data_IF_195071431994
#
_entry.id   IF_195071431994
#
_cell.length_a   1.000
_cell.length_b   1.000
_cell.length_c   1.000
_cell.angle_alpha   90.00
_cell.angle_beta   90.00
_cell.angle_gamma   90.00
#
_symmetry.space_group_name_H-M   'P 1'
#
loop_
_entity.id
_entity.type
_entity.pdbx_description
1 polymer ?
#
# COMPACT_ATOMS: atom_id res chain seq x y z
N UNK A 1 15.04 2.60 -13.34
CA UNK A 1 13.39 2.51 -12.58
C UNK A 1 12.54 2.24 -13.84
N UNK A 2 11.63 1.13 -13.70
CA UNK A 2 10.76 0.44 -14.26
C UNK A 2 9.49 1.18 -14.45
N UNK A 3 8.97 1.81 -15.61
CA UNK A 3 7.65 2.43 -15.42
C UNK A 3 6.70 1.36 -15.81
N UNK A 4 6.78 0.20 -15.72
CA UNK A 4 6.44 -1.13 -15.44
C UNK A 4 4.91 -1.10 -16.75
N UNK A 5 5.83 -0.09 -17.64
CA UNK A 5 4.82 -0.43 -19.11
C UNK A 5 4.51 -1.87 -19.96
N UNK A 6 5.59 -2.58 -19.97
CA UNK A 6 5.67 -3.59 -20.59
C UNK A 6 5.48 -4.77 -19.86
N UNK A 7 5.12 -6.17 -20.55
CA UNK A 7 5.08 -7.54 -19.29
C UNK A 7 6.51 -7.83 -18.86
N UNK A 8 7.16 -8.73 -18.43
CA UNK A 8 8.58 -8.87 -18.83
C UNK A 8 8.49 -10.19 -19.61
N UNK A 9 9.63 -10.01 -19.99
CA UNK A 9 9.97 -11.57 -20.99
C UNK A 9 10.65 -12.76 -20.25
N UNK A 10 10.61 -13.59 -20.22
CA UNK A 10 11.13 -14.74 -19.75
C UNK A 10 10.52 -16.13 -18.98
N UNK A 11 11.08 -16.72 -18.05
CA UNK A 11 10.81 -17.76 -17.57
C UNK A 11 11.45 -17.37 -15.70
N UNK A 12 10.44 -17.94 -14.85
CA UNK A 12 11.09 -17.96 -13.32
C UNK A 12 10.48 -18.91 -12.96
N UNK A 13 11.19 -19.47 -11.89
CA UNK A 13 10.60 -20.67 -11.06
C UNK A 13 9.36 -20.25 -10.27
N UNK A 14 8.19 -21.00 -9.92
CA UNK A 14 7.16 -20.71 -9.57
C UNK A 14 7.49 -20.00 -8.03
N UNK A 15 8.06 -21.08 -7.18
CA UNK A 15 8.63 -20.76 -6.01
C UNK A 15 9.36 -19.45 -5.74
N UNK A 16 10.17 -19.36 -6.61
CA UNK A 16 10.78 -17.68 -6.49
C UNK A 16 9.87 -16.44 -6.86
N UNK A 17 8.84 -16.85 -7.99
CA UNK A 17 7.97 -16.10 -8.06
C UNK A 17 6.67 -15.84 -7.08
N UNK A 18 6.45 -16.38 -6.27
CA UNK A 18 5.64 -16.80 -5.02
C UNK A 18 6.30 -16.28 -3.88
N UNK A 19 7.52 -16.53 -3.77
CA UNK A 19 8.37 -15.35 -2.76
C UNK A 19 8.74 -13.97 -2.70
N UNK A 20 8.47 -13.92 -3.84
CA UNK A 20 9.21 -12.20 -4.12
C UNK A 20 7.58 -11.49 -4.26
N UNK A 21 6.83 -12.15 -4.54
CA UNK A 21 5.52 -11.87 -4.58
C UNK A 21 4.86 -10.85 -3.08
N UNK A 22 5.54 -12.13 -2.36
CA UNK A 22 5.17 -12.15 -1.14
C UNK A 22 5.58 -10.89 -0.26
N UNK A 23 7.04 -11.13 -0.63
CA UNK A 23 8.00 -9.96 0.11
C UNK A 23 7.73 -8.71 -0.48
N UNK A 24 7.26 -8.34 -1.74
CA UNK A 24 6.65 -7.13 -2.39
C UNK A 24 5.47 -6.90 -1.94
N UNK A 25 4.32 -7.81 -1.62
CA UNK A 25 3.55 -7.49 -0.95
C UNK A 25 3.83 -6.74 0.39
N UNK A 26 4.81 -7.40 1.42
CA UNK A 26 4.65 -7.19 2.77
C UNK A 26 5.34 -5.80 2.86
N UNK A 27 6.19 -5.25 1.85
CA UNK A 27 7.30 -3.97 2.03
C UNK A 27 6.17 -2.90 0.84
N UNK A 28 5.04 -3.11 0.32
CA UNK A 28 4.02 -2.50 -0.18
C UNK A 28 2.86 -1.93 1.03
N UNK A 29 2.87 -3.29 2.03
CA UNK A 29 1.93 -2.66 3.03
C UNK A 29 2.64 -1.46 4.37
N UNK A 30 4.05 -1.79 4.15
CA UNK A 30 5.00 -1.01 5.27
C UNK A 30 4.73 0.99 4.45
N UNK A 31 4.85 0.50 2.88
CA UNK A 31 5.19 1.69 2.02
C UNK A 31 3.70 2.41 2.24
N UNK A 32 2.62 2.07 2.38
CA UNK A 32 0.95 2.10 2.62
C UNK A 32 1.22 2.82 4.31
N UNK A 33 1.41 1.93 5.13
CA UNK A 33 1.11 2.69 6.48
C UNK A 33 2.22 3.96 6.69
N UNK A 34 2.68 4.57 5.92
CA UNK A 34 4.04 5.95 5.95
C UNK A 34 3.38 6.62 5.23
N UNK A 35 2.79 6.25 4.06
CA UNK A 35 1.88 7.46 3.17
C UNK A 35 3.67 8.10 2.55
N UNK A 36 2.99 9.41 1.77
CA UNK A 36 3.89 10.05 1.07
C UNK A 36 5.05 10.86 2.25
N UNK A 37 5.73 10.69 3.13
CA UNK A 37 6.57 11.02 4.03
C UNK A 37 7.86 10.62 3.59
N UNK A 38 8.70 11.36 3.20
CA UNK A 38 10.12 11.13 2.88
C UNK A 38 11.10 10.59 3.85
N UNK A 39 10.83 11.07 5.13
CA UNK A 39 11.75 10.97 5.90
C UNK A 39 11.50 9.61 6.36
N UNK A 40 10.16 9.01 6.63
CA UNK A 40 9.78 7.56 7.12
C UNK A 40 10.12 6.70 6.03
N UNK A 41 9.90 7.43 4.65
CA UNK A 41 10.45 6.17 3.39
C UNK A 41 11.83 5.80 3.48
N UNK A 42 12.57 6.68 3.74
CA UNK A 42 14.09 6.33 3.39
C UNK A 42 14.44 5.70 4.76
N UNK A 43 13.56 5.89 6.02
CA UNK A 43 14.34 5.07 6.81
C UNK A 43 14.03 3.40 6.94
N UNK A 44 12.70 3.51 6.02
CA UNK A 44 12.14 1.78 5.32
C UNK A 44 13.18 1.70 4.33
N UNK A 45 13.86 2.37 3.91
CA UNK A 45 15.23 1.65 2.64
C UNK A 45 16.28 1.00 3.19
N UNK A 46 16.86 2.15 4.63
CA UNK A 46 17.64 1.67 5.15
C UNK A 46 17.63 0.38 6.55
N UNK A 47 16.82 -0.12 6.70
CA UNK A 47 16.35 -1.24 7.63
C UNK A 47 16.61 -2.71 6.81
N UNK A 48 18.05 -3.04 7.01
CA UNK A 48 18.67 -4.15 6.35
C UNK A 48 17.73 -5.20 6.35
N UNK A 49 17.17 -5.57 7.05
CA UNK A 49 15.73 -6.71 7.29
C UNK A 49 14.96 -6.74 6.13
N UNK A 50 14.66 -5.66 5.23
CA UNK A 50 14.12 -5.67 4.25
C UNK A 50 14.08 -5.61 2.86
N UNK A 51 15.97 -5.29 2.80
CA UNK A 51 16.43 -4.92 1.55
C UNK A 51 17.29 -5.85 0.84
N UNK A 52 18.34 -6.49 2.12
CA UNK A 52 19.83 -7.34 2.17
C UNK A 52 19.81 -8.26 1.09
N UNK A 53 18.14 -9.13 1.38
CA UNK A 53 18.08 -10.29 -0.06
C UNK A 53 16.37 -10.10 -0.53
N UNK A 54 16.32 -9.10 -1.08
CA UNK A 54 14.73 -8.97 -1.55
C UNK A 54 15.23 -8.32 -3.46
N UNK A 55 15.77 -9.15 -4.10
CA UNK A 55 15.83 -9.08 -5.70
C UNK A 55 14.97 -8.50 -6.51
N UNK A 56 13.14 -8.76 -5.96
CA UNK A 56 12.45 -7.89 -6.06
C UNK A 56 12.24 -6.08 -5.57
N UNK A 57 13.00 -5.72 -4.84
CA UNK A 57 13.13 -4.40 -4.34
C UNK A 57 13.89 -3.69 -5.52
N UNK A 58 15.25 -4.61 -6.12
CA UNK A 58 16.29 -3.77 -6.81
C UNK A 58 15.88 -3.07 -7.72
N UNK A 59 15.79 -2.20 -8.16
CA UNK A 59 15.16 -1.40 -8.90
C UNK A 59 15.63 -1.74 -10.78
N UNK A 60 14.60 -2.63 -11.46
CA UNK A 60 14.41 -2.72 -12.74
C UNK A 60 14.92 -3.97 -13.17
N UNK A 61 15.11 -4.65 -11.62
CA UNK A 61 15.45 -6.27 -11.74
C UNK A 61 14.40 -7.27 -12.62
N UNK A 62 14.65 -8.21 -13.06
CA UNK A 62 13.25 -9.38 -13.86
C UNK A 62 12.65 -9.20 -12.62
N UNK A 63 12.80 -9.66 -11.58
CA UNK A 63 11.86 -9.73 -10.40
C UNK A 63 11.14 -9.05 -10.11
N UNK A 64 11.67 -7.77 -9.69
CA UNK A 64 11.04 -6.03 -9.70
C UNK A 64 9.71 -6.11 -10.82
N UNK A 65 10.04 -6.32 -11.90
CA UNK A 65 8.94 -6.68 -12.98
C UNK A 65 7.98 -7.64 -13.09
N UNK A 66 8.66 -9.11 -12.75
CA UNK A 66 7.79 -10.01 -12.72
C UNK A 66 6.60 -10.00 -11.37
N UNK A 67 7.32 -9.72 -10.29
CA UNK A 67 6.91 -9.25 -8.83
C UNK A 67 5.40 -8.53 -8.94
N UNK A 68 6.03 -7.24 -9.56
CA UNK A 68 4.70 -6.11 -9.70
C UNK A 68 3.78 -6.75 -11.11
N UNK A 69 3.92 -7.50 -12.00
CA UNK A 69 2.88 -7.92 -12.79
C UNK A 69 2.34 -9.22 -12.27
N UNK A 70 2.76 -10.08 -11.94
CA UNK A 70 2.23 -10.84 -10.88
C UNK A 70 0.50 -10.10 -9.68
N UNK A 71 1.40 -9.14 -8.91
CA UNK A 71 0.28 -8.69 -8.02
C UNK A 71 -0.72 -7.97 -8.79
N UNK A 72 -0.07 -7.23 -9.93
CA UNK A 72 -1.46 -6.76 -10.90
C UNK A 72 -2.53 -7.83 -10.98
N UNK A 73 -1.94 -8.89 -11.29
CA UNK A 73 -2.88 -10.49 -11.65
C UNK A 73 -3.90 -10.80 -10.22
N UNK A 74 -3.09 -10.61 -9.49
CA UNK A 74 -3.57 -11.70 -8.12
C UNK A 74 -4.63 -10.18 -7.51
N UNK A 75 -4.27 -8.97 -7.12
CA UNK A 75 -5.30 -8.01 -6.91
C UNK A 75 -6.32 -7.50 -7.66
N UNK A 76 -6.31 -8.17 -9.43
CA UNK A 76 -7.59 -7.16 -9.76
C UNK A 76 -8.71 -8.05 -9.79
N UNK A 77 -8.92 -8.53 -9.08
CA UNK A 77 -10.33 -8.97 -8.85
C UNK A 77 -10.95 -8.29 -7.85
N UNK A 78 -10.23 -7.46 -6.33
CA UNK A 78 -10.60 -7.03 -5.38
C UNK A 78 -10.67 -5.57 -5.63
N UNK A 79 -11.58 -4.87 -5.63
CA UNK A 79 -11.35 -3.60 -5.60
C UNK A 79 -10.67 -2.97 -4.33
N UNK A 80 -10.59 -3.51 -3.31
CA UNK A 80 -9.77 -2.70 -2.00
C UNK A 80 -8.14 -3.54 -2.00
N UNK A 81 -7.49 -4.29 -2.91
CA UNK A 81 -6.79 -4.68 -2.86
C UNK A 81 -5.94 -4.16 -4.11
N UNK A 82 -6.89 -4.14 -5.04
CA UNK A 82 -6.46 -2.73 -6.69
C UNK A 82 -6.56 -1.73 -6.18
N UNK A 83 -6.50 -1.54 -5.20
CA UNK A 83 -6.66 0.14 -4.74
C UNK A 83 -5.45 0.24 -3.66
N UNK A 84 -5.49 -0.78 -3.17
CA UNK A 84 -4.55 -0.51 -2.00
C UNK A 84 -2.94 -0.63 -2.85
N UNK A 85 -2.63 -1.75 -4.14
CA UNK A 85 -1.87 -1.87 -4.64
C UNK A 85 -1.32 -0.35 -5.82
N UNK A 86 -2.43 0.24 -6.42
CA UNK A 86 -2.38 1.73 -7.23
C UNK A 86 -2.11 2.43 -5.83
N UNK A 87 -2.03 2.42 -4.70
CA UNK A 87 -2.07 3.78 -3.91
C UNK A 87 -1.06 3.26 -3.71
N UNK A 88 -0.10 2.42 -2.93
CA UNK A 88 1.11 1.69 -2.48
C UNK A 88 2.35 2.00 -3.36
N UNK A 89 2.30 1.40 -4.37
CA UNK A 89 3.34 1.28 -6.06
C UNK A 89 3.27 3.03 -6.24
N UNK A 90 2.05 3.63 -6.26
CA UNK A 90 2.46 5.38 -6.84
C UNK A 90 3.11 5.86 -5.69
N UNK A 91 2.95 5.21 -4.50
CA UNK A 91 3.94 6.35 -3.17
C UNK A 91 5.28 5.49 -3.62
N UNK A 92 5.57 4.47 -3.91
CA UNK A 92 6.67 3.52 -3.69
C UNK A 92 7.70 4.43 -5.25
N UNK A 93 6.97 4.35 -6.34
CA UNK A 93 7.25 5.29 -7.30
C UNK A 93 7.64 6.44 -6.85
N UNK A 94 6.72 7.21 -6.34
CA UNK A 94 6.89 8.96 -6.21
C UNK A 94 8.68 8.95 -5.53
N UNK A 95 8.00 8.33 -4.47
CA UNK A 95 9.83 7.99 -3.70
C UNK A 95 10.94 7.46 -4.10
N UNK A 96 11.12 6.67 -5.23
CA UNK A 96 12.40 6.11 -6.25
C UNK A 96 12.26 7.22 -6.72
N UNK A 97 11.79 8.08 -7.51
CA UNK A 97 11.72 9.16 -8.50
C UNK A 97 12.41 10.20 -7.67
N UNK A 98 12.00 10.14 -6.51
CA UNK A 98 12.69 11.06 -5.58
C UNK A 98 13.81 11.43 -5.33
N UNK A 99 14.42 10.51 -5.45
CA UNK A 99 15.90 9.81 -4.79
C UNK A 99 16.93 9.50 -6.40
N UNK A 100 16.13 9.94 -7.78
CA UNK A 100 16.89 9.95 -9.02
C UNK A 100 17.61 10.92 -8.96
N UNK A 101 19.08 10.46 -9.21
CA UNK A 101 19.96 11.44 -10.30
C UNK A 101 19.44 11.80 -11.76
N UNK A 102 19.89 12.84 -12.23
CA UNK A 102 20.02 13.64 -13.50
C UNK A 102 19.90 12.77 -14.35
N UNK A 103 21.19 11.64 -14.93
CA UNK A 103 21.62 10.18 -15.53
C UNK A 103 19.87 9.60 -15.85
N UNK A 104 19.64 9.16 -14.38
CA UNK A 104 18.66 8.16 -13.82
C UNK A 104 17.56 8.80 -14.61
N UNK A 105 17.02 9.98 -14.18
CA UNK A 105 16.12 10.97 -14.93
C UNK A 105 15.65 10.81 -15.73
N UNK A 106 16.79 11.52 -16.89
CA UNK A 106 16.74 11.29 -18.26
C UNK A 106 16.33 9.84 -18.49
N UNK A 107 17.39 8.78 -18.62
CA UNK A 107 17.21 7.79 -18.75
C UNK A 107 15.81 7.34 -18.74
N UNK A 108 15.05 7.46 -18.01
CA UNK A 108 13.28 7.20 -17.52
C UNK A 108 12.68 8.14 -18.62
N UNK A 109 12.71 9.14 -18.92
CA UNK A 109 12.19 9.84 -20.01
C UNK A 109 12.79 9.54 -21.24
N UNK A 110 13.44 9.06 -21.42
CA UNK A 110 13.61 8.14 -23.04
C UNK A 110 13.09 7.19 -22.72
N UNK A 111 13.16 6.57 -21.90
CA UNK A 111 12.45 5.12 -21.95
C UNK A 111 11.49 5.20 -22.13
N UNK A 112 10.34 6.09 -21.60
CA UNK A 112 9.06 6.31 -21.23
C UNK A 112 8.47 6.50 -22.88
N UNK A 113 9.79 7.90 -23.76
CA UNK A 113 9.18 7.99 -25.01
C UNK A 113 9.77 7.49 -25.75
N UNK A 114 10.41 6.45 -25.58
CA UNK A 114 10.44 5.14 -26.86
C UNK A 114 9.69 4.33 -26.76
N UNK A 115 8.89 4.24 -25.51
CA UNK A 115 7.87 2.96 -25.03
C UNK A 115 6.60 4.25 -26.39
N UNK A 116 5.96 5.17 -25.99
CA UNK A 116 5.10 6.21 -26.72
C UNK A 116 5.39 5.94 -28.44
N UNK A 117 6.40 6.00 -28.77
CA UNK A 117 6.88 6.09 -29.82
C UNK A 117 6.31 4.38 -30.75
N UNK A 118 6.94 3.75 -29.83
CA UNK A 118 6.43 2.01 -30.06
C UNK A 118 5.11 1.71 -30.17
N UNK A 119 3.89 2.75 -29.23
CA UNK A 119 2.80 2.68 -29.46
C UNK A 119 2.02 3.42 -30.67
N UNK A 120 2.39 4.38 -31.21
CA UNK A 120 2.06 4.93 -32.05
C UNK A 120 2.64 4.07 -33.93
N UNK A 121 3.40 3.50 -33.28
CA UNK A 121 4.06 2.84 -34.79
C UNK A 121 2.91 1.98 -34.69
N UNK A 122 2.62 1.11 -33.72
CA UNK A 122 1.92 0.04 -33.77
C UNK A 122 0.43 0.31 -34.33
N UNK A 123 -0.54 1.04 -33.71
CA UNK A 123 -1.65 1.38 -33.95
C UNK A 123 -1.57 2.10 -35.74
N UNK A 124 -0.45 2.44 -36.20
CA UNK A 124 -0.42 2.36 -37.71
C UNK A 124 -0.88 1.21 -38.61
N UNK A 125 -0.01 0.12 -37.94
CA UNK A 125 0.51 -1.49 -38.31
C UNK A 125 -0.80 -2.09 -38.55
N UNK A 126 -2.04 -1.93 -37.44
CA UNK A 126 -3.33 -2.25 -36.53
C UNK A 126 -4.13 -2.03 -36.78
N UNK A 127 -4.67 -1.56 -38.34
CA UNK A 127 -5.98 -1.68 -38.57
C UNK A 127 -6.69 -3.02 -38.33
N UNK A 128 -6.52 -4.11 -38.38
CA UNK A 128 -7.08 -5.74 -38.58
C UNK A 128 -7.01 -6.38 -37.10
N UNK A 129 -6.31 -6.25 -35.79
CA UNK A 129 -6.55 -7.26 -35.24
C UNK A 129 -6.80 -6.48 -33.70
N UNK A 130 -7.73 -7.24 -32.84
CA UNK A 130 -8.89 -6.39 -31.91
C UNK A 130 -8.50 -6.39 -30.62
N UNK A 131 -7.71 -6.15 -30.48
CA UNK A 131 -6.37 -5.19 -29.29
C UNK A 131 -7.55 -4.32 -28.68
N UNK A 132 -7.56 -4.13 -27.73
CA UNK A 132 -8.26 -3.07 -27.02
C UNK A 132 -8.03 -1.53 -27.49
N UNK A 133 -8.21 -1.35 -28.80
CA UNK A 133 -8.04 0.48 -29.24
C UNK A 133 -7.50 1.72 -27.88
N UNK A 134 -9.09 1.15 -27.68
CA UNK A 134 -9.30 2.28 -26.41
C UNK A 134 -8.87 2.44 -25.17
N UNK A 135 -7.87 1.51 -24.76
CA UNK A 135 -7.18 1.61 -23.62
C UNK A 135 -5.73 1.73 -24.41
N UNK A 136 -5.56 1.64 -25.66
CA UNK A 136 -3.86 1.82 -26.14
C UNK A 136 -3.79 3.12 -26.31
N UNK A 137 -5.09 3.99 -26.79
CA UNK A 137 -5.04 5.20 -26.32
C UNK A 137 -4.92 5.85 -25.65
N UNK A 138 -5.60 5.52 -24.43
CA UNK A 138 -5.86 6.28 -23.24
C UNK A 138 -4.87 6.34 -22.83
N UNK A 139 -3.57 5.15 -23.07
CA UNK A 139 -2.26 5.12 -22.06
C UNK A 139 -1.25 6.07 -23.36
N UNK A 140 -1.23 5.93 -24.37
CA UNK A 140 -0.94 6.99 -25.50
C UNK A 140 -1.16 8.42 -25.23
N UNK A 141 -2.48 8.77 -24.81
CA UNK A 141 -2.62 10.00 -24.19
C UNK A 141 -1.94 10.57 -22.60
N UNK A 142 -2.11 9.35 -21.86
CA UNK A 142 -1.40 9.08 -20.70
C UNK A 142 0.26 10.04 -20.61
N UNK A 143 1.06 9.05 -21.75
CA UNK A 143 2.35 9.32 -22.09
C UNK A 143 2.54 11.05 -22.62
N UNK A 144 1.80 10.79 -23.65
CA UNK A 144 1.84 12.15 -24.48
C UNK A 144 1.93 13.31 -23.40
N UNK A 145 1.31 13.56 -22.61
CA UNK A 145 1.38 14.71 -21.09
C UNK A 145 2.85 14.25 -20.78
N UNK A 146 3.92 13.98 -20.08
CA UNK A 146 4.91 13.22 -19.89
C UNK A 146 6.18 13.42 -21.33
N UNK A 147 5.96 13.30 -22.07
CA UNK A 147 6.75 13.61 -23.20
C UNK A 147 6.62 15.13 -24.24
N UNK A 148 5.30 15.32 -23.84
CA UNK A 148 5.15 17.02 -24.24
C UNK A 148 5.73 17.63 -23.45
N UNK A 149 5.54 17.61 -22.05
CA UNK A 149 6.41 18.55 -21.02
C UNK A 149 7.81 18.45 -21.51
N UNK A 150 8.48 17.90 -22.28
CA UNK A 150 10.13 17.17 -21.86
C UNK A 150 11.06 17.50 -23.24
N UNK A 151 10.20 18.00 -23.93
CA UNK A 151 10.99 17.75 -25.91
C UNK A 151 12.41 18.54 -25.46
N UNK A 152 13.65 17.83 -26.29
CA UNK A 152 14.61 18.72 -26.49
C UNK A 152 15.57 19.45 -25.28
N UNK A 153 16.46 19.54 -25.84
CA UNK A 153 17.32 20.32 -24.48
C UNK A 153 15.84 21.01 -23.50
N UNK A 154 14.76 21.17 -23.65
CA UNK A 154 14.07 21.80 -22.57
C UNK A 154 13.90 20.80 -21.45
N UNK A 155 14.06 19.38 -21.79
CA UNK A 155 14.11 18.19 -20.73
C UNK A 155 15.01 18.05 -19.79
N UNK A 156 16.52 18.59 -20.11
CA UNK A 156 17.74 18.72 -19.46
C UNK A 156 17.33 20.06 -18.72
N UNK A 157 17.27 21.13 -18.91
CA UNK A 157 16.74 22.16 -18.02
C UNK A 157 15.96 22.06 -16.71
N UNK A 158 14.51 21.20 -16.94
CA UNK A 158 13.44 21.22 -16.50
C UNK A 158 14.03 20.31 -15.02
N UNK A 159 15.12 18.81 -15.45
CA UNK A 159 15.46 18.42 -14.91
C UNK A 159 16.59 19.09 -13.72
N UNK A 160 17.36 19.35 -14.17
CA UNK A 160 18.69 20.33 -13.82
C UNK A 160 18.05 21.24 -12.71
N UNK A 161 16.68 21.76 -13.21
CA UNK A 161 15.93 22.59 -11.95
C UNK A 161 14.99 22.03 -10.97
N UNK A 162 14.73 21.11 -11.52
CA UNK A 162 14.00 19.91 -10.54
C UNK A 162 15.15 19.83 -9.71
N UNK A 163 16.15 19.06 -9.76
CA UNK A 163 17.19 18.61 -9.23
C UNK A 163 17.95 19.51 -7.95
N UNK A 164 18.30 20.94 -8.96
CA UNK A 164 18.70 22.20 -8.05
C UNK A 164 17.46 22.29 -6.52
N UNK A 165 16.17 22.27 -6.94
CA UNK A 165 15.20 22.65 -5.47
C UNK A 165 15.22 21.12 -5.07
N UNK A 166 15.14 19.93 -5.32
CA UNK A 166 15.63 18.66 -4.78
C UNK A 166 17.08 19.20 -3.70
N UNK A 167 17.83 19.27 -4.10
CA UNK A 167 19.41 19.50 -3.29
C UNK A 167 19.08 20.22 -2.27
N UNK A 168 18.27 21.57 -2.47
CA UNK A 168 18.21 22.59 -1.48
C UNK A 168 17.30 22.32 0.15
N UNK A 169 16.34 21.80 -0.93
CA UNK A 169 15.62 20.80 0.62
C UNK A 169 16.34 19.37 1.26
N UNK A 170 17.07 18.52 0.77
CA UNK A 170 18.05 17.98 1.33
C UNK A 170 18.95 18.47 2.17
N UNK A 171 19.58 19.87 1.65
CA UNK A 171 20.59 20.34 2.70
C UNK A 171 20.19 20.59 3.90
N UNK A 172 18.94 20.76 4.08
CA UNK A 172 18.65 21.34 5.54
C UNK A 172 18.04 19.65 6.12
N UNK A 173 17.97 18.77 5.33
CA UNK A 173 18.12 16.61 6.02
C UNK A 173 19.64 16.87 6.36
N UNK A 174 20.39 17.38 5.53
CA UNK A 174 22.08 16.97 6.07
C UNK A 174 22.47 17.82 7.26
N UNK A 175 22.19 19.15 7.39
CA UNK A 175 22.25 19.23 8.79
C UNK A 175 21.93 18.69 10.04
N UNK A 176 20.31 17.82 10.03
CA UNK A 176 20.17 16.89 10.76
C UNK A 176 21.26 15.41 10.98
N UNK A 177 21.90 15.30 9.90
CA UNK A 177 23.01 14.12 9.44
C UNK A 177 24.19 14.10 10.34
N UNK A 178 24.75 15.72 10.33
CA UNK A 178 26.12 16.05 10.86
C UNK A 178 25.64 16.00 12.83
N UNK A 179 24.36 16.21 13.63
CA UNK A 179 24.42 15.87 14.46
C UNK A 179 23.90 14.27 15.52
N UNK A 180 23.39 13.39 14.47
CA UNK A 180 22.99 12.30 14.69
C UNK A 180 24.51 11.29 14.80
N UNK A 181 25.37 11.64 13.79
CA UNK A 181 26.42 10.95 13.65
C UNK A 181 27.96 11.55 14.62
N UNK A 182 27.78 12.55 15.62
CA UNK A 182 28.09 12.91 16.45
C UNK A 182 27.86 12.52 18.05
N UNK A 183 26.35 12.13 17.82
CA UNK A 183 25.82 11.76 19.21
C UNK A 183 26.03 10.13 19.40
N UNK A 184 26.21 10.00 18.22
CA UNK A 184 26.41 8.21 18.45
C UNK A 184 28.00 7.89 18.50
N UNK A 185 29.23 8.83 18.38
CA UNK A 185 30.72 8.71 18.69
C UNK A 185 30.47 8.71 20.15
N UNK A 186 30.18 9.73 20.86
CA UNK A 186 30.38 9.98 22.29
C UNK A 186 29.56 8.89 23.59
N UNK A 187 28.51 8.10 22.81
CA UNK A 187 28.27 7.57 23.90
C UNK A 187 28.42 6.21 23.80
N UNK A 188 29.69 5.93 23.65
CA UNK A 188 30.62 4.21 23.65
C UNK A 188 31.21 4.16 24.81
N UNK A 189 31.17 5.29 26.11
CA UNK A 189 31.43 4.59 27.35
C UNK A 189 31.24 5.52 28.48
N UNK A 190 30.08 4.83 28.86
CA UNK A 190 29.57 4.52 30.73
C UNK A 190 28.57 3.74 30.75
N UNK A 191 29.14 2.79 31.78
CA UNK A 191 27.94 2.18 32.50
C UNK A 191 26.63 1.88 32.68
N UNK A 192 26.15 0.33 33.19
CA UNK A 192 25.19 -0.03 34.22
C UNK A 192 24.21 1.12 34.43
N UNK A 193 22.91 1.17 34.68
CA UNK A 193 22.19 0.66 35.40
C UNK A 193 20.78 0.06 34.97
N UNK A 194 19.82 -0.82 35.95
CA UNK A 194 18.46 -1.02 35.44
C UNK A 194 17.46 0.16 35.91
N UNK A 195 16.26 0.30 34.89
CA UNK A 195 15.25 -0.02 35.84
C UNK A 195 14.03 0.24 34.31
N UNK A 196 12.92 -0.30 35.17
CA UNK A 196 11.72 -0.35 34.03
C UNK A 196 11.01 1.36 33.57
N UNK A 197 10.27 1.27 32.82
CA UNK A 197 8.86 1.88 32.58
C UNK A 197 8.09 1.40 31.17
N UNK A 198 7.19 0.49 31.20
CA UNK A 198 6.07 0.49 30.91
C UNK A 198 5.27 1.44 29.78
N UNK A 199 4.98 0.75 28.47
CA UNK A 199 4.64 1.48 27.14
C UNK A 199 2.94 1.40 27.37
N UNK A 200 2.19 2.55 27.94
CA UNK A 200 0.61 1.65 27.69
C UNK A 200 0.68 2.35 26.40
N UNK A 201 0.06 1.91 25.59
CA UNK A 201 -0.37 2.23 23.98
C UNK A 201 -2.20 1.70 24.25
N UNK A 202 -2.82 2.93 24.40
CA UNK A 202 -4.20 3.22 23.99
C UNK A 202 -3.98 4.49 23.43
N UNK A 203 -5.24 4.44 22.38
CA UNK A 203 -5.50 5.65 21.36
C UNK A 203 -4.85 6.01 20.32
N UNK A 204 -4.82 5.06 19.22
CA UNK A 204 -4.76 5.29 17.71
C UNK A 204 -5.58 4.75 16.85
N UNK A 205 -7.52 5.59 17.60
CA UNK A 205 -8.41 5.67 16.25
C UNK A 205 -8.19 7.23 16.46
N UNK A 206 -8.70 7.63 15.33
CA UNK A 206 -8.78 9.13 15.44
C UNK A 206 -7.77 9.88 15.39
N UNK A 207 -6.78 10.27 14.09
CA UNK A 207 -6.46 11.22 14.13
C UNK A 207 -7.01 12.23 12.43
N UNK A 208 -7.61 12.84 12.23
CA UNK A 208 -7.02 14.12 10.72
C UNK A 208 -6.16 13.82 10.25
N UNK A 209 -6.62 13.86 8.61
CA UNK A 209 -6.22 13.54 7.62
C UNK A 209 -5.04 14.98 8.21
N UNK A 210 -3.44 15.31 8.40
CA UNK A 210 -2.69 16.43 7.98
C UNK A 210 -2.83 17.31 6.93
N UNK A 211 -3.31 18.69 7.20
CA UNK A 211 -3.43 19.34 6.80
C UNK A 211 -1.82 20.05 6.57
N UNK A 212 -1.47 19.40 5.44
CA UNK A 212 0.12 20.30 5.14
C UNK A 212 -0.05 21.74 4.76
N UNK A 213 -0.53 22.74 5.57
CA UNK A 213 -0.65 23.92 6.20
C UNK A 213 1.16 24.65 5.68
N UNK A 214 1.63 24.50 4.04
CA UNK A 214 2.62 24.49 3.72
C UNK A 214 2.56 26.37 3.38
N UNK A 215 2.32 26.75 4.54
CA UNK A 215 2.90 28.59 4.38
C UNK A 215 3.61 28.82 4.12
N UNK A 216 3.82 29.01 2.55
CA UNK A 216 4.70 29.56 1.76
C UNK A 216 5.43 31.34 2.60
N UNK A 217 6.21 31.47 3.44
CA UNK A 217 6.73 32.67 4.03
C UNK A 217 7.31 33.77 2.64
N UNK A 218 6.33 34.73 2.75
CA UNK A 218 6.85 35.98 1.67
C UNK A 218 8.45 35.76 1.63
N UNK A 219 9.56 35.59 0.45
CA UNK A 219 10.61 35.72 0.44
C UNK A 219 10.52 37.30 0.62
N UNK A 220 11.84 37.55 1.00
CA UNK A 220 12.47 39.13 1.01
C UNK A 220 12.99 39.17 0.07
N UNK A 221 13.10 40.39 -0.56
CA UNK A 221 13.68 40.92 -2.39
C UNK A 221 14.85 40.57 -2.32
N UNK A 222 15.81 40.32 -2.62
CA UNK A 222 16.74 39.98 -3.09
C UNK A 222 17.36 38.71 -3.50
N UNK A 223 16.96 38.33 -5.27
CA UNK A 223 17.89 37.62 -5.43
C UNK A 223 17.22 38.14 -7.15
N UNK A 224 18.13 37.78 -7.95
CA UNK A 224 17.96 37.67 -9.69
C UNK A 224 16.45 37.16 -10.20
N UNK A 225 16.32 37.42 -11.01
CA UNK A 225 15.14 36.76 -11.84
C UNK A 225 15.37 35.41 -12.41
N UNK A 226 15.51 34.38 -11.39
CA UNK A 226 15.78 32.93 -12.12
C UNK A 226 14.47 32.80 -12.54
N UNK A 227 14.34 32.46 -14.12
CA UNK A 227 13.22 31.97 -14.69
C UNK A 227 12.54 30.51 -14.56
N UNK A 228 11.52 31.19 -13.33
CA UNK A 228 10.69 29.90 -12.82
C UNK A 228 10.53 28.97 -13.87
N UNK A 229 11.38 27.59 -14.35
CA UNK A 229 10.20 26.72 -15.18
C UNK A 229 8.62 26.09 -14.93
N UNK A 230 8.07 26.39 -15.69
CA UNK A 230 6.52 25.82 -15.61
C UNK A 230 6.45 24.71 -16.70
N UNK A 231 5.66 23.90 -16.02
CA UNK A 231 4.95 22.79 -16.69
C UNK A 231 3.59 23.13 -17.21
N UNK A 232 3.29 22.64 -18.39
CA UNK A 232 1.97 22.82 -18.68
C UNK A 232 1.47 21.56 -19.03
N UNK A 233 0.50 21.14 -17.76
CA UNK A 233 -0.32 19.75 -17.79
C UNK A 233 -1.50 19.81 -17.87
N UNK A 234 -2.36 18.67 -18.79
CA UNK A 234 -3.94 18.45 -18.39
C UNK A 234 -4.32 19.03 -16.60
N UNK A 235 -4.59 19.87 -16.01
CA UNK A 235 -5.74 19.92 -14.59
C UNK A 235 -5.60 18.66 -14.10
N UNK A 236 -6.27 17.35 -14.80
CA UNK A 236 -6.58 16.30 -14.15
C UNK A 236 -5.46 15.59 -13.25
N UNK A 237 -4.16 16.22 -13.91
CA UNK A 237 -3.27 15.43 -13.30
C UNK A 237 -2.61 16.30 -12.14
N UNK A 238 -3.12 17.42 -11.79
CA UNK A 238 -2.73 18.05 -10.88
C UNK A 238 -3.85 18.36 -9.90
N UNK A 239 -4.81 17.82 -9.20
CA UNK A 239 -6.19 18.14 -8.89
C UNK A 239 -5.70 18.21 -6.81
N UNK A 240 -4.62 17.98 -6.33
CA UNK A 240 -4.09 18.06 -5.31
C UNK A 240 -3.65 19.40 -5.05
N UNK A 241 -2.94 20.23 -6.06
CA UNK A 241 -1.98 21.12 -6.53
C UNK A 241 -3.12 22.23 -6.60
N UNK A 242 -4.20 21.64 -7.60
CA UNK A 242 -5.32 22.57 -7.65
C UNK A 242 -6.03 22.92 -6.35
N UNK A 243 -6.86 22.02 -5.66
CA UNK A 243 -7.40 21.95 -4.48
C UNK A 243 -6.65 23.28 -3.35
N UNK A 244 -4.85 23.00 -3.43
CA UNK A 244 -4.29 23.91 -2.53
C UNK A 244 -4.19 25.18 -3.18
N UNK A 245 -4.85 25.23 -4.14
CA UNK A 245 -4.48 26.90 -4.89
C UNK A 245 -2.98 27.21 -4.95
N UNK A 246 -2.29 25.86 -5.51
CA UNK A 246 -0.64 26.38 -5.45
C UNK A 246 -0.37 26.75 -6.94
N UNK A 247 -1.51 26.45 -8.00
CA UNK A 247 -1.21 26.40 -9.35
C UNK A 247 -2.30 27.09 -9.92
N UNK A 248 -1.63 27.77 -11.01
CA UNK A 248 -2.66 28.22 -12.16
C UNK A 248 -3.28 27.52 -13.28
N UNK A 249 -4.57 27.94 -13.42
CA UNK A 249 -5.45 27.31 -14.29
C UNK A 249 -5.62 28.18 -15.71
N UNK A 250 -5.73 27.85 -16.74
CA UNK A 250 -5.75 28.54 -18.01
C UNK A 250 -6.29 27.35 -19.43
N UNK A 251 -7.08 27.96 -19.96
CA UNK A 251 -7.85 26.97 -21.13
C UNK A 251 -7.76 24.93 -20.70
N UNK A 252 -8.01 24.68 -19.39
CA UNK A 252 -8.27 23.57 -19.31
C UNK A 252 -6.54 22.58 -18.98
N UNK A 253 -5.18 23.71 -18.99
CA UNK A 253 -4.09 23.67 -18.32
C UNK A 253 -3.79 24.06 -16.82
N UNK A 254 -2.90 22.98 -16.49
CA UNK A 254 -2.17 23.68 -15.13
C UNK A 254 -0.73 23.90 -15.23
N UNK A 255 -0.31 25.26 -15.22
CA UNK A 255 1.06 25.48 -14.68
C UNK A 255 1.47 25.10 -13.35
N UNK A 256 2.28 24.25 -13.72
CA UNK A 256 3.06 23.50 -12.25
C UNK A 256 3.90 23.76 -12.14
N UNK A 257 4.84 24.46 -11.40
CA UNK A 257 6.21 24.39 -11.08
C UNK A 257 7.05 23.20 -11.00
N UNK A 258 8.20 23.79 -11.54
CA UNK A 258 9.45 21.90 -11.66
C UNK A 258 9.22 21.65 -10.78
N UNK A 259 9.37 21.89 -9.36
CA UNK A 259 9.56 21.15 -7.99
C UNK A 259 8.01 20.09 -7.73
N UNK A 260 7.36 20.14 -8.55
CA UNK A 260 6.23 19.20 -8.43
C UNK A 260 5.98 18.28 -9.41
N UNK A 261 7.38 18.07 -10.24
CA UNK A 261 7.18 17.21 -11.07
C UNK A 261 7.42 15.81 -10.26
N UNK A 262 7.59 15.46 -9.59
CA UNK A 262 7.72 14.08 -8.98
C UNK A 262 6.04 13.40 -8.73
N UNK A 263 5.03 14.47 -8.49
CA UNK A 263 3.96 14.47 -8.10
C UNK A 263 3.55 13.77 -9.20
N UNK A 264 3.52 14.92 -10.43
CA UNK A 264 2.73 14.46 -11.74
C UNK A 264 3.00 13.24 -12.78
N UNK A 265 4.22 13.37 -12.53
CA UNK A 265 4.74 11.79 -12.64
C UNK A 265 4.14 10.88 -12.21
N UNK A 266 3.90 10.79 -10.73
CA UNK A 266 3.26 9.75 -10.10
C UNK A 266 1.98 9.85 -10.54
N UNK A 267 1.23 11.04 -10.79
CA UNK A 267 0.00 11.13 -11.04
C UNK A 267 -0.49 9.90 -12.26
N UNK A 268 0.60 10.30 -13.41
CA UNK A 268 0.55 9.84 -14.20
C UNK A 268 0.71 8.14 -14.29
N UNK A 269 2.00 7.86 -13.47
CA UNK A 269 1.96 6.45 -13.53
C UNK A 269 1.01 5.80 -12.30
N UNK A 270 0.08 6.39 -11.75
CA UNK A 270 -0.89 6.23 -10.87
C UNK A 270 -2.27 6.01 -12.10
N UNK A 271 -2.98 6.65 -13.24
CA UNK A 271 -3.16 6.36 -14.16
C UNK A 271 -2.53 4.83 -14.96
N UNK A 272 -1.50 5.06 -15.28
CA UNK A 272 -1.27 3.85 -15.90
C UNK A 272 -0.91 2.44 -15.41
N UNK A 273 -0.91 2.46 -14.20
CA UNK A 273 -1.45 1.53 -13.52
C UNK A 273 -2.87 0.93 -13.05
N UNK A 274 -3.74 1.66 -12.61
CA UNK A 274 -4.97 1.76 -12.82
C UNK A 274 -5.34 1.02 -14.29
N UNK A 275 -5.19 1.19 -15.62
CA UNK A 275 -5.47 1.23 -16.59
C UNK A 275 -4.62 -0.69 -17.09
N UNK A 276 -3.70 -0.63 -16.17
CA UNK A 276 -2.82 -2.02 -16.27
C UNK A 276 -3.61 -2.89 -15.11
N UNK A 277 -3.81 -2.61 -14.21
CA UNK A 277 -5.07 -3.50 -13.61
C UNK A 277 -6.20 -3.77 -14.40
N UNK A 278 -7.00 -2.76 -14.77
CA UNK A 278 -8.30 -3.17 -15.68
C UNK A 278 -7.92 -3.77 -16.99
N UNK A 279 -6.82 -3.69 -17.94
CA UNK A 279 -6.50 -5.30 -18.53
C UNK A 279 -5.92 -6.76 -17.82
N UNK A 280 -5.70 -6.06 -16.65
CA UNK A 280 -5.00 -7.68 -16.04
C UNK A 280 -6.72 -8.11 -15.73
N UNK A 281 -7.50 -7.86 -15.06
CA UNK A 281 -8.86 -8.35 -14.63
C UNK A 281 -9.39 -8.84 -15.74
N UNK A 282 -9.45 -8.09 -17.49
CA UNK A 282 -9.98 -9.13 -18.45
C UNK A 282 -9.29 -10.60 -18.64
N UNK A 283 -7.84 -10.68 -18.49
CA UNK A 283 -6.96 -11.54 -19.14
C UNK A 283 -6.93 -12.57 -17.99
N UNK A 284 -7.45 -12.04 -16.54
CA UNK A 284 -7.34 -12.99 -15.44
C UNK A 284 -7.55 -14.11 -15.08
N UNK A 285 -9.14 -14.50 -15.38
CA UNK A 285 -9.61 -15.70 -16.30
C UNK A 285 -8.46 -16.78 -16.66
N UNK A 286 -7.85 -16.72 -17.45
CA UNK A 286 -7.20 -17.65 -18.42
C UNK A 286 -6.13 -17.61 -17.17
N UNK A 287 -5.52 -16.90 -16.56
CA UNK A 287 -4.52 -17.34 -15.72
C UNK A 287 -4.98 -18.49 -14.47
N UNK A 288 -6.45 -18.18 -14.14
CA UNK A 288 -6.34 -19.17 -12.60
C UNK A 288 -7.52 -20.50 -13.57
N UNK A 289 -7.18 -20.51 -15.00
CA UNK A 289 -7.36 -21.95 -15.31
C UNK A 289 -6.31 -22.56 -14.82
N UNK A 290 -5.14 -22.19 -14.62
CA UNK A 290 -3.88 -23.30 -13.33
C UNK A 290 -4.27 -23.19 -12.44
N UNK A 291 -3.91 -24.47 -11.60
CA UNK A 291 -4.05 -24.46 -10.43
C UNK A 291 -3.17 -24.34 -9.47
N UNK A 292 -1.59 -23.78 -10.37
CA UNK A 292 -0.69 -23.19 -9.89
C UNK A 292 -1.05 -21.70 -9.34
N UNK A 293 -1.33 -20.81 -10.58
CA UNK A 293 -1.56 -19.64 -10.26
C UNK A 293 -3.17 -19.42 -8.99
N UNK A 294 -4.34 -20.29 -9.37
CA UNK A 294 -5.37 -19.95 -8.03
C UNK A 294 -4.57 -20.15 -6.57
N UNK A 295 -3.62 -21.11 -6.48
CA UNK A 295 -3.08 -21.47 -5.04
C UNK A 295 -2.09 -20.12 -5.04
N UNK A 296 -1.05 -19.79 -5.46
CA UNK A 296 -0.26 -18.64 -5.52
C UNK A 296 -1.01 -17.32 -5.36
N UNK A 297 -2.22 -17.29 -5.90
CA UNK A 297 -3.20 -16.26 -5.76
C UNK A 297 -3.56 -15.81 -4.28
N UNK A 298 -4.22 -16.95 -3.78
CA UNK A 298 -4.98 -17.98 -2.54
C UNK A 298 -3.82 -16.83 -1.37
N UNK A 299 -2.60 -17.75 -2.11
CA UNK A 299 -1.89 -17.47 -0.57
C UNK A 299 -1.50 -15.94 -0.64
N UNK A 300 -1.23 -15.19 -1.35
CA UNK A 300 -0.74 -13.66 -1.69
C UNK A 300 -2.09 -12.94 -0.93
N UNK A 301 -3.64 -13.56 -1.39
CA UNK A 301 -4.86 -13.08 -0.98
C UNK A 301 -4.81 -13.40 0.67
N UNK A 302 -4.47 -14.53 0.87
CA UNK A 302 -4.51 -14.77 2.74
C UNK A 302 -3.76 -13.91 3.24
N UNK A 303 -2.47 -13.49 2.71
CA UNK A 303 -1.16 -12.55 3.84
C UNK A 303 -1.44 -11.56 3.19
N UNK A 304 -2.56 -11.16 2.37
CA UNK A 304 -3.25 -9.39 2.47
C UNK A 304 -4.24 -8.98 3.41
N UNK A 305 -5.38 -9.98 3.83
CA UNK A 305 -6.36 -9.85 4.84
C UNK A 305 -5.75 -10.56 6.23
N UNK A 306 -4.84 -11.45 6.54
CA UNK A 306 -4.52 -12.11 7.61
C UNK A 306 -3.58 -12.01 8.55
N UNK A 307 -2.73 -10.16 7.95
CA UNK A 307 -1.55 -9.35 8.66
C UNK A 307 -2.24 -8.77 9.62
N UNK A 308 -3.48 -9.23 10.31
CA UNK A 308 -4.09 -8.32 11.65
C UNK A 308 -3.78 -9.79 12.80
N UNK A 309 -3.66 -10.64 12.33
CA UNK A 309 -3.69 -11.80 13.10
C UNK A 309 -2.37 -12.50 13.35
N UNK A 310 -1.09 -12.49 12.89
CA UNK A 310 -0.10 -13.20 12.75
C UNK A 310 1.18 -12.48 12.84
N UNK A 311 1.84 -12.24 14.35
CA UNK A 311 2.63 -12.09 15.19
C UNK A 311 3.54 -12.79 14.13
N UNK A 312 4.51 -12.88 13.64
CA UNK A 312 5.88 -12.78 13.33
C UNK A 312 6.25 -14.74 13.73
N UNK A 313 6.35 -15.42 12.42
CA UNK A 313 6.43 -16.94 12.73
C UNK A 313 8.32 -17.03 13.20
N UNK A 314 8.26 -17.36 14.65
CA UNK A 314 9.41 -18.01 15.48
C UNK A 314 8.79 -18.15 17.03
N UNK A 315 7.80 -17.25 17.41
CA UNK A 315 7.91 -17.90 18.96
C UNK A 315 5.96 -18.33 18.71
N UNK A 316 5.62 -19.56 18.91
CA UNK A 316 4.96 -20.22 19.04
C UNK A 316 4.04 -19.58 20.46
N UNK A 317 3.25 -18.13 20.10
CA UNK A 317 2.43 -17.94 21.05
C UNK A 317 1.31 -18.50 21.74
N UNK A 318 1.46 -19.15 22.63
CA UNK A 318 0.80 -20.09 23.25
C UNK A 318 -0.25 -19.00 23.93
N UNK A 319 -1.38 -19.04 23.21
CA UNK A 319 -2.38 -18.09 23.67
C UNK A 319 -2.81 -18.85 24.55
N UNK A 320 -2.63 -18.44 26.43
CA UNK A 320 -2.99 -19.03 27.74
C UNK A 320 -4.35 -19.29 27.07
N UNK A 321 -4.77 -20.61 27.41
CA UNK A 321 -6.76 -21.02 27.35
C UNK A 321 -7.28 -20.04 28.23
N UNK A 322 -8.16 -19.13 27.77
CA UNK A 322 -8.78 -18.27 28.22
C UNK A 322 -10.15 -19.13 29.00
N UNK A 323 -10.51 -18.91 29.73
CA UNK A 323 -11.76 -19.70 30.92
C UNK A 323 -13.21 -19.12 30.25
N UNK A 324 -14.06 -19.81 30.17
CA UNK A 324 -15.15 -19.15 29.66
C UNK A 324 -16.23 -18.20 30.67
N UNK A 325 -15.45 -18.10 31.76
CA UNK A 325 -16.11 -16.76 32.89
C UNK A 325 -15.16 -15.32 32.20
N UNK A 326 -13.87 -15.16 31.36
CA UNK A 326 -13.27 -14.54 31.20
C UNK A 326 -13.90 -13.31 30.44
N UNK A 327 -14.42 -14.44 29.19
CA UNK A 327 -15.39 -14.26 27.92
C UNK A 327 -15.82 -12.53 28.12
N UNK A 328 -16.51 -12.81 28.89
CA UNK A 328 -17.94 -11.46 29.72
C UNK A 328 -16.35 -9.98 30.05
N UNK A 329 -15.72 -10.43 30.16
CA UNK A 329 -14.96 -8.94 30.63
C UNK A 329 -14.04 -8.60 29.52
N UNK A 330 -13.70 -9.52 28.59
CA UNK A 330 -12.73 -9.62 27.18
C UNK A 330 -13.72 -8.62 26.05
N UNK A 331 -15.60 -8.99 26.17
CA UNK A 331 -16.35 -8.33 25.20
C UNK A 331 -15.41 -6.38 24.92
N UNK A 332 -15.24 -5.67 25.93
CA UNK A 332 -14.62 -4.18 26.00
C UNK A 332 -14.23 -4.27 24.88
N UNK A 333 -12.97 -5.62 24.63
CA UNK A 333 -11.69 -5.87 23.71
C UNK A 333 -12.32 -6.00 22.46
N UNK A 334 -13.56 -6.56 22.23
CA UNK A 334 -14.19 -7.52 21.23
C UNK A 334 -14.29 -6.11 19.95
N UNK A 335 -13.94 -6.75 18.40
CA UNK A 335 -14.68 -5.57 17.47
C UNK A 335 -16.47 -5.55 17.43
N UNK A 336 -16.98 -4.69 17.02
CA UNK A 336 -18.16 -4.14 17.56
C UNK A 336 -19.21 -5.65 17.10
N UNK A 337 -18.38 -6.00 16.03
CA UNK A 337 -19.60 -7.19 15.43
C UNK A 337 -19.83 -8.43 16.24
N UNK A 338 -18.68 -8.95 16.84
CA UNK A 338 -18.13 -9.98 17.73
C UNK A 338 -18.79 -9.45 19.23
N UNK A 339 -18.64 -8.05 19.66
CA UNK A 339 -19.17 -7.42 21.11
C UNK A 339 -20.68 -7.36 20.67
N UNK A 340 -21.34 -7.35 19.40
CA UNK A 340 -22.77 -6.94 19.20
C UNK A 340 -22.94 -8.70 19.66
N UNK A 341 -22.83 -9.85 18.91
CA UNK A 341 -23.11 -11.31 19.02
C UNK A 341 -23.20 -11.81 20.41
N UNK A 342 -21.86 -11.41 21.21
CA UNK A 342 -21.79 -11.64 22.30
C UNK A 342 -22.95 -11.14 23.20
N UNK A 343 -23.40 -9.54 23.27
CA UNK A 343 -24.65 -8.91 23.66
C UNK A 343 -25.95 -9.62 23.62
N UNK A 344 -25.94 -9.82 22.19
CA UNK A 344 -27.12 -10.65 22.23
C UNK A 344 -27.47 -11.80 22.38
N UNK A 345 -26.52 -12.69 22.56
CA UNK A 345 -26.15 -14.19 22.80
C UNK A 345 -27.06 -14.05 24.68
N UNK A 346 -26.15 -12.73 25.41
CA UNK A 346 -26.29 -12.89 26.70
C UNK A 346 -27.85 -12.03 27.25
N UNK A 347 -28.03 -11.13 26.51
CA UNK A 347 -29.73 -10.81 25.92
C UNK A 347 -30.85 -11.82 25.73
N UNK A 348 -30.86 -12.65 24.79
CA UNK A 348 -31.46 -13.14 23.84
C UNK A 348 -31.27 -15.28 24.10
N UNK A 349 -30.06 -15.46 24.90
CA UNK A 349 -29.73 -16.29 25.38
C UNK A 349 -29.68 -17.81 23.96
N UNK A 350 -29.86 -16.89 22.89
CA UNK A 350 -30.08 -17.81 21.57
C UNK A 350 -28.89 -17.25 20.95
N UNK A 351 -28.86 -17.67 19.69
CA UNK A 351 -28.35 -17.38 18.11
C UNK A 351 -28.92 -18.07 17.17
N UNK A 352 -28.58 -16.84 15.92
CA UNK A 352 -28.98 -17.83 14.91
C UNK A 352 -28.05 -19.01 14.74
N UNK A 353 -28.14 -19.75 13.54
CA UNK A 353 -26.99 -20.55 13.41
C UNK A 353 -25.87 -20.32 12.72
N UNK A 354 -25.76 -19.33 11.73
CA UNK A 354 -24.74 -18.76 10.98
C UNK A 354 -23.89 -18.01 12.13
N UNK A 355 -24.38 -17.13 13.36
CA UNK A 355 -23.89 -16.22 14.35
C UNK A 355 -23.25 -17.34 15.22
N UNK A 356 -23.89 -18.38 15.80
CA UNK A 356 -23.40 -19.23 16.44
C UNK A 356 -22.03 -19.57 15.96
N UNK A 357 -22.00 -19.98 14.89
CA UNK A 357 -20.85 -20.56 13.84
C UNK A 357 -20.08 -19.54 14.01
N UNK A 358 -19.98 -18.27 13.68
CA UNK A 358 -19.14 -17.22 13.73
C UNK A 358 -18.70 -16.56 15.18
N UNK A 359 -19.19 -16.79 16.03
CA UNK A 359 -19.20 -16.61 17.49
C UNK A 359 -18.17 -17.68 17.80
N UNK A 360 -18.03 -18.76 17.67
CA UNK A 360 -17.54 -20.07 18.39
C UNK A 360 -16.16 -20.24 17.16
N UNK A 361 -16.16 -20.00 16.26
CA UNK A 361 -14.73 -19.51 15.81
C UNK A 361 -14.34 -18.51 16.25
N UNK A 362 -14.66 -17.36 16.59
CA UNK A 362 -13.73 -16.11 17.00
C UNK A 362 -13.13 -16.65 18.28
N UNK A 363 -14.17 -17.06 19.50
CA UNK A 363 -13.58 -17.89 20.66
C UNK A 363 -12.82 -18.45 20.45
N UNK A 364 -12.87 -19.51 19.63
CA UNK A 364 -11.72 -20.51 19.27
C UNK A 364 -10.39 -19.52 18.93
N UNK A 365 -10.78 -18.96 18.32
CA UNK A 365 -9.34 -18.04 17.57
C UNK A 365 -8.80 -16.86 19.06
N UNK A 366 -9.22 -16.44 20.25
CA UNK A 366 -9.05 -15.96 21.20
C UNK A 366 -8.39 -16.84 21.93
N UNK A 367 -8.37 -17.81 21.94
CA UNK A 367 -7.89 -18.87 23.04
C UNK A 367 -8.93 -19.43 23.97
N UNK A 368 -10.10 -19.72 23.46
CA UNK A 368 -11.31 -20.55 24.54
C UNK A 368 -10.96 -22.15 23.98
N UNK A 369 -10.86 -23.17 24.46
CA UNK A 369 -10.61 -24.36 24.33
C UNK A 369 -11.15 -24.86 24.50
N UNK A 370 -12.02 -25.89 23.61
CA UNK A 370 -12.93 -26.62 23.04
C UNK A 370 -13.96 -27.30 24.65
N UNK A 371 -13.26 -27.79 25.59
CA UNK A 371 -14.21 -28.20 26.77
C UNK A 371 -14.66 -26.47 27.25
N UNK A 372 -13.68 -25.52 27.56
CA UNK A 372 -14.60 -24.22 27.89
C UNK A 372 -15.33 -23.74 27.06
N UNK A 373 -15.31 -23.92 25.93
CA UNK A 373 -16.63 -23.90 24.71
C UNK A 373 -17.83 -24.11 25.08
N UNK A 374 -17.68 -25.29 24.98
CA UNK A 374 -19.19 -26.39 25.72
C UNK A 374 -19.52 -25.59 26.76
N UNK A 375 -18.77 -25.44 28.24
CA UNK A 375 -18.96 -24.78 29.00
C UNK A 375 -19.61 -23.56 28.94
N UNK A 376 -19.21 -22.68 28.40
CA UNK A 376 -19.87 -21.43 27.97
C UNK A 376 -21.39 -21.88 27.08
N UNK A 377 -21.59 -22.40 26.16
CA UNK A 377 -22.50 -22.45 25.46
C UNK A 377 -23.59 -23.34 26.13
N UNK A 378 -23.36 -24.53 27.07
CA UNK A 378 -24.02 -25.31 28.02
C UNK A 378 -24.89 -24.22 28.96
N UNK A 379 -23.59 -23.50 29.10
CA UNK A 379 -24.58 -22.45 30.47
C UNK A 379 -25.49 -21.33 30.38
N UNK A 380 -24.70 -20.99 28.67
CA UNK A 380 -25.89 -20.04 28.01
C UNK A 380 -27.17 -20.39 27.38
N UNK A 381 -27.30 -22.13 26.85
CA UNK A 381 -28.42 -22.70 26.14
C UNK A 381 -29.23 -23.54 27.20
N UNK A 382 -28.65 -23.55 28.27
CA UNK A 382 -29.39 -24.30 29.12
C UNK A 382 -30.61 -22.45 30.08
N UNK A 383 -30.31 -21.42 29.80
CA UNK A 383 -31.26 -20.51 30.22
C UNK A 383 -32.46 -20.22 29.47
N UNK A 384 -33.43 -19.70 29.98
CA UNK A 384 -35.03 -19.74 28.87
C UNK A 384 -34.47 -18.59 28.19
N UNK A 385 -34.83 -18.85 26.47
CA UNK A 385 -35.11 -18.23 25.81
C UNK A 385 -35.67 -17.00 26.24
N UNK A 386 -35.34 -15.67 25.82
CA UNK A 386 -36.98 -14.58 25.64
C UNK A 386 -37.02 -14.31 24.28
N UNK A 387 -38.02 -15.09 23.75
CA UNK A 387 -38.58 -15.28 22.32
C UNK A 387 -39.21 -16.58 22.14
N UNK A 388 -40.71 -16.20 21.75
CA UNK A 388 -41.48 -17.32 21.28
C UNK A 388 -40.97 -18.25 20.07
N UNK A 389 -40.89 -19.52 20.37
CA UNK A 389 -40.39 -20.07 19.70
C UNK A 389 -39.42 -21.68 19.97
N UNK A 390 -38.75 -21.62 20.82
CA UNK A 390 -38.63 -22.93 21.44
C UNK A 390 -38.02 -22.64 22.79
N UNK A 391 -39.16 -24.07 23.23
CA UNK A 391 -39.01 -24.17 24.78
C UNK A 391 -38.35 -25.33 25.53
N UNK A 392 -36.86 -25.50 24.86
CA UNK A 392 -36.25 -26.76 25.27
C UNK A 392 -35.35 -26.64 26.46
N UNK A 393 -35.61 -27.01 27.35
CA UNK A 393 -34.47 -26.55 28.61
C UNK A 393 -33.69 -27.61 28.95
N UNK A 394 -32.71 -27.66 28.36
CA UNK A 394 -31.55 -28.70 28.63
C UNK A 394 -31.28 -28.90 29.62
N UNK A 395 -31.59 -28.28 31.01
CA UNK A 395 -31.42 -29.01 32.24
C UNK A 395 -32.73 -29.69 32.28
N UNK A 396 -34.03 -29.75 31.69
CA UNK A 396 -34.85 -31.24 31.72
C UNK A 396 -34.44 -31.99 30.73
N UNK A 397 -33.75 -31.75 29.35
CA UNK A 397 -33.65 -32.96 28.61
C UNK A 397 -32.40 -33.44 28.89
N UNK A 398 -31.70 -33.45 29.46
CA UNK A 398 -30.14 -33.72 29.63
C UNK A 398 -30.42 -35.19 30.09
N UNK A 399 -31.49 -36.21 30.22
CA UNK A 399 -31.08 -37.47 30.22
C UNK A 399 -31.86 -37.94 29.29
N UNK A 400 -31.03 -38.65 28.29
CA UNK A 400 -31.71 -39.92 27.49
C UNK A 400 -29.86 -40.16 26.99
#
# INVERSE_FOLDING_TARGET
MAFYLSPPKGTVSLQRLQSSCSQRLAFLKEVFARGRDLSKLSELTFLSRTVERSDCLIEGSRIDQASHFTLRLACCQDAGMSRFLSDSETTLFWYRFSCMGKQQLLHLFHRIRKYEKKLRHQEAEIGKSGRDLKTEKKLQDLLNVVTSCTRGSRLEHIVESYLQYSHSQCSDLTKSRVKQEQNWSDNRTNHNSQDDHTLHCQDCCVSKRPSLDFKVKPETRHSTPEEKIFLKVPFQYALQLIADRRVCLHKGFAYVPCIYLSDIVANIFEQCLRLGIEVARKVVPLALSDWRMQETFRALWLQFFEDGCRSDEKTGVVFESIGHQEVDRLVEFFPPCMGHLHRTLRHKHRLKHFSRLQYTLFLKEVGLSVQEALSFWKQEYSRPGCGEGCTHHWDRDGRR
#
